data_IF_732705631764
#
_entry.id   IF_732705631764
#
_cell.length_a   1.000
_cell.length_b   1.000
_cell.length_c   1.000
_cell.angle_alpha   90.00
_cell.angle_beta   90.00
_cell.angle_gamma   90.00
#
_symmetry.space_group_name_H-M   'P 1'
#
loop_
_entity.id
_entity.type
_entity.pdbx_description
1 polymer ?
#
# COMPACT_ATOMS: atom_id res chain seq x y z
N UNK A 1 13.62 -17.22 15.53
CA UNK A 1 13.33 -18.09 15.22
C UNK A 1 12.38 -17.40 13.76
N UNK A 2 13.28 -17.00 12.87
CA UNK A 2 12.94 -16.15 11.30
C UNK A 2 13.14 -17.11 10.43
N UNK A 3 12.63 -18.31 10.43
CA UNK A 3 12.56 -19.40 9.25
C UNK A 3 11.14 -19.52 8.26
N UNK A 4 10.92 -18.60 7.11
CA UNK A 4 10.67 -18.75 6.17
C UNK A 4 9.57 -17.23 5.93
N UNK A 5 10.30 -16.38 5.99
CA UNK A 5 9.84 -15.55 4.56
C UNK A 5 10.23 -16.34 3.65
N UNK A 6 9.51 -17.38 2.77
CA UNK A 6 9.73 -18.08 1.72
C UNK A 6 9.78 -17.14 0.90
N UNK A 7 10.87 -17.47 -0.34
CA UNK A 7 11.13 -16.73 -1.81
C UNK A 7 10.14 -16.36 -2.89
N UNK A 8 9.07 -16.76 -1.99
CA UNK A 8 7.66 -16.25 -3.08
C UNK A 8 7.53 -14.78 -2.40
N UNK A 9 7.64 -14.19 -1.87
CA UNK A 9 7.10 -12.69 -1.77
C UNK A 9 7.75 -11.21 -2.90
N UNK A 10 8.94 -12.44 -3.44
CA UNK A 10 9.51 -11.84 -4.90
C UNK A 10 9.80 -12.46 -6.19
N UNK A 11 8.91 -13.50 -6.27
CA UNK A 11 9.05 -15.18 -6.93
C UNK A 11 7.71 -14.40 -8.15
N UNK A 12 6.72 -13.74 -7.56
CA UNK A 12 5.71 -12.99 -8.70
C UNK A 12 5.30 -11.60 -7.78
N UNK A 13 5.95 -10.27 -8.36
CA UNK A 13 5.36 -9.54 -8.46
C UNK A 13 4.78 -8.41 -9.62
N UNK A 14 4.12 -7.53 -9.31
CA UNK A 14 2.71 -6.80 -10.33
C UNK A 14 3.13 -5.70 -9.90
N UNK A 15 2.86 -4.70 -10.42
CA UNK A 15 3.32 -3.17 -11.08
C UNK A 15 1.80 -2.69 -10.87
N UNK A 16 1.33 -1.95 -9.78
CA UNK A 16 0.22 -1.47 -9.59
C UNK A 16 0.30 -0.59 -11.21
N UNK A 17 -0.71 -0.85 -12.15
CA UNK A 17 -1.08 0.12 -13.51
C UNK A 17 -1.72 1.61 -13.45
N UNK A 18 -1.06 2.54 -14.13
CA UNK A 18 -2.00 3.72 -14.17
C UNK A 18 -2.09 3.81 -15.64
N UNK A 19 -3.07 4.98 -15.35
CA UNK A 19 -2.99 5.91 -17.18
C UNK A 19 -2.39 6.99 -16.91
N UNK A 20 -1.27 7.40 -17.26
CA UNK A 20 -0.64 9.06 -17.82
C UNK A 20 -1.74 9.70 -18.42
N UNK A 21 -1.91 10.95 -17.49
CA UNK A 21 -2.75 11.85 -18.36
C UNK A 21 -2.38 12.81 -18.78
N UNK A 22 -1.12 13.13 -18.00
CA UNK A 22 -0.21 14.44 -18.44
C UNK A 22 1.11 14.28 -17.58
N UNK A 23 2.09 15.07 -18.20
CA UNK A 23 3.45 15.18 -17.85
C UNK A 23 3.17 16.78 -18.02
N UNK A 24 3.62 17.46 -16.79
CA UNK A 24 3.64 18.90 -16.53
C UNK A 24 4.78 19.59 -15.72
N UNK A 25 5.26 20.92 -15.77
CA UNK A 25 6.58 21.26 -14.97
C UNK A 25 5.85 22.94 -14.37
N UNK A 26 5.55 22.80 -13.39
CA UNK A 26 5.08 24.26 -13.19
C UNK A 26 6.15 24.60 -11.81
N UNK A 27 6.56 26.24 -11.68
CA UNK A 27 7.04 26.53 -10.92
C UNK A 27 8.42 26.07 -10.69
N UNK A 28 9.82 25.17 -11.41
CA UNK A 28 10.43 24.25 -11.67
C UNK A 28 10.51 23.04 -11.08
N UNK A 29 9.09 22.55 -10.75
CA UNK A 29 8.50 21.25 -10.19
C UNK A 29 8.00 20.34 -11.45
N UNK A 30 9.19 19.17 -11.87
CA UNK A 30 8.01 18.37 -13.02
C UNK A 30 7.13 17.11 -11.85
N UNK A 31 5.97 17.23 -12.61
CA UNK A 31 5.00 16.36 -11.66
C UNK A 31 4.35 15.64 -13.17
N UNK A 32 3.72 14.06 -12.80
CA UNK A 32 2.75 13.50 -13.50
C UNK A 32 1.52 13.93 -13.11
N UNK A 33 0.01 13.78 -14.21
CA UNK A 33 -0.70 13.44 -13.46
C UNK A 33 -1.35 12.05 -13.99
N UNK A 34 -2.00 10.81 -12.67
CA UNK A 34 -1.90 9.58 -13.14
C UNK A 34 -3.55 9.58 -12.75
N UNK A 35 -3.82 8.77 -13.44
CA UNK A 35 -5.15 7.58 -12.87
C UNK A 35 -5.28 6.56 -12.99
N UNK A 36 -5.06 5.98 -11.33
CA UNK A 36 -5.42 4.61 -11.29
C UNK A 36 -6.97 4.51 -11.15
N UNK A 37 -7.13 2.96 -11.68
CA UNK A 37 -8.33 2.09 -11.27
C UNK A 37 -8.79 1.86 -10.09
N UNK A 38 -10.04 1.22 -9.47
CA UNK A 38 -10.76 1.10 -8.32
C UNK A 38 -9.99 -0.27 -8.42
N UNK A 39 -9.62 -0.75 -6.95
CA UNK A 39 -8.94 -1.74 -6.35
C UNK A 39 -9.09 -2.04 -4.90
N UNK A 40 -9.08 -3.36 -4.52
CA UNK A 40 -8.92 -3.84 -2.93
C UNK A 40 -7.66 -3.33 -2.30
N UNK A 41 -6.57 -3.00 -1.26
CA UNK A 41 -6.16 -2.78 -0.57
C UNK A 41 -6.09 -3.45 0.65
N UNK A 42 -5.48 -4.01 0.80
CA UNK A 42 -5.12 -4.47 2.40
C UNK A 42 -4.30 -3.19 3.44
N UNK A 43 -4.84 -2.91 4.12
CA UNK A 43 -4.53 -1.67 4.93
C UNK A 43 -4.36 -1.87 6.72
N UNK A 44 -3.40 -1.04 6.47
CA UNK A 44 -3.40 -0.84 8.64
C UNK A 44 -3.55 0.47 8.87
N UNK A 45 -4.23 1.06 9.51
CA UNK A 45 -4.30 2.13 10.22
C UNK A 45 -3.17 2.69 11.62
N UNK A 46 -2.65 3.67 11.67
CA UNK A 46 -1.91 3.64 13.19
C UNK A 46 -2.86 5.44 13.35
N UNK A 47 -2.88 5.65 14.60
CA UNK A 47 -3.20 6.84 15.40
C UNK A 47 -2.22 7.05 16.09
N UNK A 48 -2.09 8.42 16.36
CA UNK A 48 -1.09 9.18 17.97
C UNK A 48 0.46 8.06 17.83
N UNK A 49 0.85 7.94 17.27
CA UNK A 49 2.28 7.80 16.92
C UNK A 49 2.61 8.27 15.41
N UNK A 50 3.93 8.70 15.50
CA UNK A 50 5.18 9.10 14.63
C UNK A 50 4.83 7.85 13.62
N UNK A 51 5.20 8.72 11.98
CA UNK A 51 6.01 7.81 11.15
C UNK A 51 6.98 6.98 11.10
N UNK A 52 7.73 7.02 12.09
CA UNK A 52 9.54 6.22 12.07
C UNK A 52 9.18 5.53 13.17
N UNK A 53 8.10 5.82 13.99
CA UNK A 53 7.69 4.60 15.34
C UNK A 53 6.89 3.51 14.63
N UNK A 54 6.06 3.89 13.48
CA UNK A 54 5.45 2.70 13.45
C UNK A 54 5.60 2.12 11.88
N UNK A 55 6.24 2.54 10.94
CA UNK A 55 5.97 2.23 9.37
C UNK A 55 6.91 0.57 9.27
N UNK A 56 7.62 0.62 9.75
CA UNK A 56 8.71 -0.52 9.56
C UNK A 56 7.33 -1.82 10.16
N UNK A 57 6.90 -1.51 11.40
CA UNK A 57 5.74 -2.95 11.87
C UNK A 57 4.44 -2.31 11.15
N UNK A 58 4.00 -1.67 10.33
CA UNK A 58 2.45 -1.89 10.01
C UNK A 58 2.69 -2.74 8.31
N UNK A 59 4.12 -1.72 7.85
CA UNK A 59 4.84 -2.74 6.30
C UNK A 59 4.61 -3.71 6.93
N UNK A 60 5.85 -4.74 7.43
CA UNK A 60 6.32 -5.97 8.05
C UNK A 60 4.54 -6.84 8.26
N UNK A 61 3.23 -6.40 8.76
CA UNK A 61 2.07 -7.31 8.91
C UNK A 61 1.86 -7.34 7.50
N UNK A 62 1.82 -6.01 6.68
CA UNK A 62 1.15 -6.43 5.01
C UNK A 62 2.05 -7.56 4.22
N UNK A 63 3.11 -7.32 4.12
CA UNK A 63 4.01 -8.19 3.52
C UNK A 63 3.76 -9.55 4.15
N UNK A 64 3.53 -9.66 5.48
CA UNK A 64 3.50 -11.51 6.25
C UNK A 64 1.79 -11.52 5.27
N UNK A 65 1.21 -10.65 5.49
CA UNK A 65 -0.13 -11.02 4.60
C UNK A 65 -0.73 -11.84 2.98
N UNK A 66 0.32 -11.05 2.57
CA UNK A 66 0.75 -11.05 1.58
C UNK A 66 1.28 -12.23 1.00
N UNK A 67 2.74 -12.61 2.04
CA UNK A 67 3.30 -13.53 1.59
C UNK A 67 2.67 -14.59 2.62
N UNK A 68 1.19 -15.08 2.47
CA UNK A 68 1.07 -16.44 2.93
C UNK A 68 0.52 -16.36 4.85
N UNK A 69 0.57 -15.29 5.51
CA UNK A 69 0.04 -15.10 6.86
C UNK A 69 -1.44 -14.72 6.75
N UNK A 70 -2.52 -15.88 5.87
CA UNK A 70 -4.07 -15.32 6.10
C UNK A 70 -4.77 -16.28 5.97
N UNK A 71 -6.13 -16.68 5.81
CA UNK A 71 -6.73 -17.84 6.76
C UNK A 71 -6.90 -19.44 5.52
N UNK A 72 -6.31 -18.93 4.35
CA UNK A 72 -6.26 -19.67 3.13
C UNK A 72 -4.86 -20.04 2.61
N UNK A 73 -3.28 -19.32 3.64
CA UNK A 73 -2.35 -19.53 3.72
C UNK A 73 -1.74 -19.68 1.95
N UNK A 74 -2.28 -18.88 1.48
CA UNK A 74 -2.05 -18.06 -0.32
C UNK A 74 -1.04 -17.06 -0.16
N UNK A 75 0.34 -17.36 -0.35
CA UNK A 75 1.05 -16.51 -0.84
C UNK A 75 1.30 -15.84 -1.94
N UNK A 76 -0.01 -14.48 -2.09
CA UNK A 76 -0.04 -14.11 -3.24
C UNK A 76 0.58 -13.24 -3.96
N UNK A 77 1.97 -13.05 -3.63
CA UNK A 77 3.17 -12.26 -4.20
C UNK A 77 2.80 -10.38 -3.84
N UNK A 78 4.18 -10.07 -4.31
CA UNK A 78 3.83 -8.28 -3.62
C UNK A 78 3.44 -7.68 -5.32
N UNK A 79 2.06 -6.73 -4.89
CA UNK A 79 2.46 -5.58 -5.90
C UNK A 79 2.93 -4.24 -5.38
N UNK A 80 3.31 -4.06 -6.34
CA UNK A 80 4.22 -2.25 -5.71
C UNK A 80 3.77 -1.11 -6.43
N UNK A 81 3.38 -0.09 -5.94
CA UNK A 81 4.26 0.04 -4.49
C UNK A 81 3.24 -0.03 -3.40
N UNK A 82 4.30 -0.32 -2.26
CA UNK A 82 3.36 0.29 -1.11
C UNK A 82 3.16 1.64 -0.64
N UNK A 83 2.05 1.76 -0.42
CA UNK A 83 1.49 3.59 -0.05
C UNK A 83 1.08 3.64 1.38
N UNK A 84 1.38 4.73 1.50
CA UNK A 84 1.85 5.65 3.00
C UNK A 84 0.87 6.70 2.92
N UNK A 85 -0.34 6.73 3.19
CA UNK A 85 -1.19 7.82 3.41
C UNK A 85 -1.19 8.65 4.46
N UNK A 86 -1.07 9.68 4.45
CA UNK A 86 -0.91 10.60 6.00
C UNK A 86 -1.83 11.74 6.20
N UNK A 87 -2.64 11.43 7.00
CA UNK A 87 -3.69 12.71 7.15
C UNK A 87 -3.51 13.55 8.31
N UNK A 88 -2.73 14.51 7.91
CA UNK A 88 -2.13 15.40 8.65
C UNK A 88 -3.31 16.39 9.34
N UNK A 89 -2.86 17.12 10.67
CA UNK A 89 -3.68 18.13 11.40
C UNK A 89 -2.79 19.58 10.48
N UNK A 90 -4.27 20.34 10.48
CA UNK A 90 -3.70 22.22 10.13
C UNK A 90 -2.45 22.58 10.92
N UNK A 91 -2.12 21.60 11.79
CA UNK A 91 -0.79 22.34 12.68
C UNK A 91 0.75 22.11 11.95
N UNK A 92 0.07 21.08 11.16
CA UNK A 92 1.37 20.55 10.66
C UNK A 92 2.35 19.11 10.72
N UNK A 93 1.41 18.63 11.76
CA UNK A 93 1.70 17.44 12.66
C UNK A 93 1.32 16.16 12.14
N UNK A 94 2.12 15.36 11.54
CA UNK A 94 2.08 14.18 10.66
C UNK A 94 1.50 12.42 11.79
N UNK A 95 1.29 13.28 12.86
CA UNK A 95 1.00 12.37 13.90
C UNK A 95 -0.35 11.76 14.18
N UNK A 96 -1.33 12.28 13.26
CA UNK A 96 -3.04 12.07 13.79
C UNK A 96 -3.31 10.67 13.35
N UNK A 97 -3.14 10.48 12.39
CA UNK A 97 -3.36 9.02 11.11
C UNK A 97 -3.07 8.79 10.17
N UNK A 98 -2.07 7.40 10.05
CA UNK A 98 -1.07 7.03 8.94
C UNK A 98 -1.74 5.68 8.31
N UNK A 99 -2.24 5.59 7.37
CA UNK A 99 -2.25 4.39 6.74
C UNK A 99 -1.44 3.49 5.95
N UNK A 100 -0.89 2.94 6.29
CA UNK A 100 -0.03 1.63 5.24
C UNK A 100 -1.25 0.60 4.21
N UNK A 101 -1.25 0.70 3.19
CA UNK A 101 -1.85 0.14 2.08
C UNK A 101 -1.02 -0.40 1.00
N UNK A 102 -1.04 -1.73 0.80
CA UNK A 102 -0.99 -2.79 -0.28
C UNK A 102 -1.66 -3.40 -1.08
N UNK A 103 -1.84 -3.03 -2.47
CA UNK A 103 -2.70 -3.72 -3.69
C UNK A 103 -2.60 -4.83 -3.75
N UNK A 104 -3.92 -5.11 -3.25
CA UNK A 104 -4.26 -6.82 -3.42
C UNK A 104 -3.56 -7.11 -5.33
N UNK A 105 -2.91 -8.30 -5.52
CA UNK A 105 -2.39 -9.07 -6.95
C UNK A 105 -3.79 -9.02 -7.74
N UNK A 106 -3.52 -8.88 -8.91
CA UNK A 106 -4.72 -8.98 -10.00
C UNK A 106 -5.41 -10.08 -10.08
N UNK A 107 -4.99 -10.94 -9.36
CA UNK A 107 -5.60 -12.55 -9.23
C UNK A 107 -7.04 -12.93 -8.31
N UNK A 108 -6.56 -11.44 -6.96
CA UNK A 108 -6.98 -11.95 -5.69
C UNK A 108 -7.87 -10.84 -5.59
N UNK A 109 -8.06 -9.92 -6.74
CA UNK A 109 -9.02 -8.59 -6.52
C UNK A 109 -10.45 -8.65 -6.53
N UNK A 110 -10.61 -10.08 -6.92
CA UNK A 110 -12.03 -10.39 -6.63
C UNK A 110 -12.71 -10.63 -5.17
N UNK A 111 -11.59 -11.82 -4.48
CA UNK A 111 -11.96 -12.25 -3.30
C UNK A 111 -10.32 -12.85 -2.74
N UNK A 112 -10.05 -11.80 -2.50
CA UNK A 112 -8.71 -11.53 -1.30
C UNK A 112 -8.70 -12.40 -0.37
N UNK A 113 -7.63 -13.26 0.09
CA UNK A 113 -7.76 -14.04 1.22
C UNK A 113 -7.86 -13.60 2.31
N UNK A 114 -8.79 -14.02 3.75
CA UNK A 114 -8.98 -13.20 4.90
C UNK A 114 -7.81 -13.40 5.51
N UNK A 115 -7.74 -12.07 5.91
CA UNK A 115 -6.36 -11.90 7.05
C UNK A 115 -7.19 -12.09 8.56
N UNK A 116 -5.87 -12.64 9.03
CA UNK A 116 -5.41 -13.52 10.65
C UNK A 116 -5.58 -12.10 11.34
N UNK A 117 -4.78 -11.55 10.72
CA UNK A 117 -4.29 -10.02 12.04
C UNK A 117 -5.52 -9.10 11.91
N UNK A 118 -6.10 -9.21 12.59
CA UNK A 118 -7.40 -8.66 12.83
C UNK A 118 -7.01 -6.39 12.77
N UNK A 119 -5.75 -6.28 12.74
CA UNK A 119 -5.07 -5.00 12.00
C UNK A 119 -5.68 -4.61 10.52
N UNK A 120 -5.59 -5.49 9.72
CA UNK A 120 -5.13 -6.09 8.33
C UNK A 120 -7.01 -5.53 8.19
N UNK A 121 -7.13 -4.44 7.27
CA UNK A 121 -8.32 -4.41 6.03
C UNK A 121 -8.42 -4.13 5.46
N UNK A 122 -9.25 -5.20 4.60
CA UNK A 122 -9.32 -5.06 3.26
C UNK A 122 -10.38 -4.12 2.66
N UNK A 123 -10.03 -2.56 1.76
CA UNK A 123 -10.45 -1.86 1.37
C UNK A 123 -11.03 -1.40 0.25
N UNK A 124 -11.55 -1.21 -0.02
CA UNK A 124 -12.01 -0.95 -2.29
C UNK A 124 -11.89 1.02 -1.82
N UNK A 125 -11.04 1.05 -2.60
CA UNK A 125 -10.56 2.56 -2.91
C UNK A 125 -10.94 2.40 -4.43
N UNK A 126 -12.00 3.56 -4.26
CA UNK A 126 -12.24 4.17 -5.63
C UNK A 126 -11.29 4.74 -6.52
N UNK A 127 -11.42 4.64 -7.94
CA UNK A 127 -10.30 5.12 -8.72
C UNK A 127 -9.98 6.54 -8.27
N UNK A 128 -8.72 6.69 -8.55
CA UNK A 128 -8.21 8.10 -8.30
C UNK A 128 -7.34 9.12 -9.24
N UNK A 129 -7.84 10.42 -9.26
CA UNK A 129 -6.61 10.80 -10.18
C UNK A 129 -5.35 11.85 -8.96
N UNK A 130 -4.18 11.78 -9.58
CA UNK A 130 -3.53 12.35 -8.30
C UNK A 130 -2.19 12.64 -9.11
N UNK A 131 -1.92 13.36 -8.39
CA UNK A 131 -0.27 14.06 -9.07
C UNK A 131 0.57 13.42 -8.44
N UNK A 132 2.24 12.62 -9.29
CA UNK A 132 2.40 12.37 -8.68
C UNK A 132 4.56 13.11 -8.91
N UNK A 133 4.98 13.16 -8.14
CA UNK A 133 6.03 13.98 -8.03
C UNK A 133 7.43 12.72 -7.89
N UNK A 134 8.71 12.78 -8.28
CA UNK A 134 10.03 12.17 -7.91
C UNK A 134 10.93 13.05 -7.71
N UNK A 135 11.34 12.77 -6.84
CA UNK A 135 12.73 13.62 -6.25
C UNK A 135 13.34 12.91 -5.27
N UNK A 136 14.91 13.30 -5.63
CA UNK A 136 16.35 12.53 -4.94
C UNK A 136 16.97 12.84 -5.62
#
# INVERSE_FOLDING_TARGET
>A
MFGMIKNSLFGNSEETQYKLLSSETKDGVSFEVRRYDPAKYATISSEGRTYEQVIGELVRKLLMYIGGSNEQEEAMGTAFPIIITVYPRNDGVFSRRLVVGIRIPSIYQQSPPTPIDSAIRIEERPGMTVYALQFG
#
